data_IF_344519176517
#
_entry.id   IF_344519176517
#
_cell.length_a   1.000
_cell.length_b   1.000
_cell.length_c   1.000
_cell.angle_alpha   90.00
_cell.angle_beta   90.00
_cell.angle_gamma   90.00
#
_symmetry.space_group_name_H-M   'P 1'
#
loop_
_entity.id
_entity.type
_entity.pdbx_description
1 polymer ?
#
# COMPACT_ATOMS: atom_id res chain seq x y z
N UNK A 1 -19.27 -25.29 -4.24
CA UNK A 1 -20.55 -24.59 -3.60
C UNK A 1 -19.83 -24.20 -2.35
N UNK A 2 -19.97 -23.22 -2.09
CA UNK A 2 -19.62 -21.97 -0.92
C UNK A 2 -20.22 -22.70 0.41
N UNK A 3 -18.84 -23.21 1.01
CA UNK A 3 -19.43 -24.30 2.37
C UNK A 3 -18.87 -24.39 3.55
N UNK A 4 -18.55 -23.11 4.39
CA UNK A 4 -17.69 -22.77 5.36
C UNK A 4 -18.15 -21.19 6.05
N UNK A 5 -18.42 -20.77 7.40
CA UNK A 5 -17.95 -19.78 7.77
C UNK A 5 -16.63 -19.48 7.94
N UNK A 6 -16.32 -18.55 7.52
CA UNK A 6 -14.81 -17.73 7.55
C UNK A 6 -14.41 -16.29 8.03
N UNK A 7 -13.29 -16.12 8.40
CA UNK A 7 -12.72 -14.96 8.88
C UNK A 7 -11.25 -14.50 8.94
N UNK A 8 -10.87 -13.58 8.50
CA UNK A 8 -9.56 -13.47 7.96
C UNK A 8 -9.12 -11.77 8.59
N UNK A 9 -7.77 -11.29 8.63
CA UNK A 9 -7.84 -10.32 9.10
C UNK A 9 -6.00 -9.54 8.00
N UNK A 10 -6.69 -8.66 7.10
CA UNK A 10 -5.21 -7.95 6.43
C UNK A 10 -5.22 -6.27 7.21
N UNK A 11 -3.61 -6.28 7.00
CA UNK A 11 -3.27 -4.63 7.39
C UNK A 11 -3.03 -3.74 6.62
N UNK A 12 -2.89 -2.27 6.61
CA UNK A 12 -2.46 -1.54 5.88
C UNK A 12 -1.19 -1.56 5.84
N UNK A 13 -0.40 -0.86 4.76
CA UNK A 13 0.79 -0.62 4.49
C UNK A 13 1.24 0.17 4.39
N UNK A 14 2.61 0.83 4.45
CA UNK A 14 3.42 2.21 3.70
C UNK A 14 5.06 1.57 3.11
N UNK A 15 5.08 2.71 2.21
CA UNK A 15 6.28 2.56 1.56
C UNK A 15 7.09 2.95 2.07
N UNK A 16 8.63 2.68 2.46
CA UNK A 16 9.69 3.44 2.73
C UNK A 16 10.16 4.42 1.39
N UNK A 17 10.49 3.70 0.49
CA UNK A 17 11.12 3.73 -1.18
C UNK A 17 10.89 3.27 -1.86
N UNK A 18 10.75 3.20 -3.26
CA UNK A 18 10.29 2.53 -4.61
C UNK A 18 9.10 2.87 -4.91
N UNK A 19 8.50 3.82 -5.16
CA UNK A 19 7.10 4.24 -5.39
C UNK A 19 7.40 4.68 -6.93
N UNK A 20 6.62 4.21 -7.52
CA UNK A 20 6.15 4.52 -8.80
C UNK A 20 7.61 3.81 -10.32
N UNK A 21 8.57 3.99 -9.51
CA UNK A 21 9.76 3.04 -10.10
C UNK A 21 9.62 1.90 -10.06
N UNK A 22 8.84 1.38 -9.07
CA UNK A 22 8.79 -0.59 -8.99
C UNK A 22 7.72 -0.46 -10.16
N UNK A 23 7.11 0.20 -11.10
CA UNK A 23 6.40 -0.14 -12.40
C UNK A 23 6.84 -0.30 -13.22
N UNK A 24 8.77 -0.13 -13.26
CA UNK A 24 9.24 -0.22 -14.66
C UNK A 24 10.43 -1.41 -13.99
N UNK A 25 9.96 -1.85 -12.79
CA UNK A 25 11.51 -2.80 -12.77
C UNK A 25 12.26 -3.00 -11.46
N UNK A 26 12.17 -1.43 -11.05
CA UNK A 26 13.16 -1.15 -10.16
C UNK A 26 12.28 -1.69 -8.69
N UNK A 27 13.22 -1.80 -7.42
CA UNK A 27 13.09 -2.47 -6.14
C UNK A 27 11.89 -1.57 -5.79
N UNK A 28 11.38 -2.06 -4.03
CA UNK A 28 10.68 -1.18 -3.40
C UNK A 28 11.11 -2.08 -1.85
N UNK A 29 10.67 -0.98 -1.01
CA UNK A 29 10.83 -1.22 0.29
C UNK A 29 9.34 -1.14 1.08
N UNK A 30 8.27 -2.07 1.31
CA UNK A 30 7.19 -1.64 2.03
C UNK A 30 6.79 -2.33 3.33
N UNK A 31 6.28 -1.92 4.12
CA UNK A 31 6.23 -2.54 5.35
C UNK A 31 4.71 -2.66 5.52
N UNK A 32 4.16 -3.48 6.51
CA UNK A 32 2.95 -4.03 7.08
C UNK A 32 2.66 -2.37 8.19
N UNK A 33 1.06 -2.01 7.79
CA UNK A 33 0.92 -1.02 9.20
C UNK A 33 0.11 -1.69 10.06
N UNK A 34 0.27 -2.35 11.10
CA UNK A 34 -1.09 -3.42 12.00
C UNK A 34 -1.59 -2.62 12.39
N UNK A 35 -1.73 -1.15 12.58
CA UNK A 35 -2.31 -0.04 13.36
C UNK A 35 -3.02 -0.16 12.67
N UNK A 36 -3.65 -0.13 11.35
CA UNK A 36 -4.81 -0.09 10.39
C UNK A 36 -4.79 -1.37 10.28
N UNK A 37 -6.08 -1.78 10.21
CA UNK A 37 -6.51 -3.33 9.22
C UNK A 37 -7.80 -3.28 8.98
N UNK A 38 -8.46 -4.33 8.26
CA UNK A 38 -9.21 -4.88 7.52
C UNK A 38 -9.30 -5.95 7.66
N UNK A 39 -10.82 -6.22 9.00
CA UNK A 39 -11.46 -7.92 9.22
C UNK A 39 -12.65 -7.91 8.14
N UNK A 40 -12.50 -9.39 7.46
CA UNK A 40 -13.60 -9.62 6.99
C UNK A 40 -14.27 -11.17 7.98
N UNK A 41 -15.38 -11.30 8.24
CA UNK A 41 -16.16 -12.23 8.30
C UNK A 41 -17.65 -12.51 7.28
N UNK A 42 -17.41 -14.12 6.97
CA UNK A 42 -18.45 -14.19 6.55
C UNK A 42 -19.15 -15.61 7.10
N UNK A 43 -20.57 -15.44 6.99
CA UNK A 43 -21.53 -16.45 7.35
C UNK A 43 -22.01 -17.37 6.32
N UNK A 44 -21.95 -18.57 6.35
CA UNK A 44 -22.81 -19.18 5.26
C UNK A 44 -24.43 -19.48 5.86
N UNK A 45 -25.02 -18.69 4.90
CA UNK A 45 -26.57 -19.13 5.60
C UNK A 45 -27.09 -19.09 3.60
N UNK A 46 -28.43 -19.69 3.68
CA UNK A 46 -29.47 -19.53 2.59
C UNK A 46 -30.24 -18.44 1.95
N UNK A 47 -29.80 -17.27 3.15
CA UNK A 47 -30.22 -16.07 2.52
C UNK A 47 -29.59 -15.12 1.43
N UNK A 48 -30.24 -14.46 0.59
CA UNK A 48 -29.64 -13.71 -0.50
C UNK A 48 -28.20 -12.69 0.37
N UNK A 49 -27.42 -12.57 -0.22
CA UNK A 49 -25.85 -11.86 -0.02
C UNK A 49 -26.55 -10.62 0.54
N UNK A 50 -25.48 -10.37 1.97
CA UNK A 50 -25.92 -9.21 2.64
C UNK A 50 -24.47 -8.92 3.00
N UNK A 51 -24.65 -7.45 3.88
CA UNK A 51 -23.53 -6.75 3.83
C UNK A 51 -23.68 -6.57 5.31
N UNK A 52 -23.01 -6.00 6.30
CA UNK A 52 -23.22 -5.11 7.76
C UNK A 52 -23.08 -3.96 7.26
N UNK A 53 -22.71 -2.99 6.06
CA UNK A 53 -22.79 -1.95 5.82
C UNK A 53 -23.29 -1.84 4.66
N UNK A 54 -24.66 -0.94 4.15
CA UNK A 54 -25.37 -1.31 2.89
C UNK A 54 -24.81 -0.44 2.06
N UNK A 55 -23.87 0.66 2.14
CA UNK A 55 -23.07 1.50 1.44
C UNK A 55 -21.82 0.74 0.90
N UNK A 56 -21.31 -0.40 1.77
CA UNK A 56 -20.07 -1.19 1.30
C UNK A 56 -20.69 -2.65 -0.35
N UNK A 57 -21.96 -3.00 0.06
CA UNK A 57 -22.61 -3.79 -0.49
C UNK A 57 -22.12 -3.29 -2.15
N UNK A 58 -22.26 -2.84 -2.85
CA UNK A 58 -22.13 -2.03 -4.24
C UNK A 58 -20.91 -3.08 -4.56
N UNK A 59 -20.21 -2.18 -3.62
CA UNK A 59 -18.49 -2.25 -3.55
C UNK A 59 -17.86 -4.32 -3.42
N UNK A 60 -18.33 -5.02 -2.16
CA UNK A 60 -18.25 -5.75 -2.37
C UNK A 60 -18.49 -6.52 -3.58
N UNK A 61 -20.08 -6.59 -3.80
CA UNK A 61 -20.48 -7.05 -4.82
C UNK A 61 -20.03 -7.61 -6.14
N UNK A 62 -19.25 -6.20 -6.55
CA UNK A 62 -18.53 -5.95 -7.54
C UNK A 62 -16.89 -7.00 -7.68
N UNK A 63 -16.46 -6.74 -6.59
CA UNK A 63 -15.74 -7.36 -5.96
C UNK A 63 -15.60 -9.16 -6.23
N UNK A 64 -16.79 -9.61 -5.56
CA UNK A 64 -17.05 -10.86 -5.28
C UNK A 64 -17.46 -11.50 -7.08
N UNK A 65 -17.94 -10.71 -7.80
CA UNK A 65 -18.57 -11.02 -9.05
C UNK A 65 -17.54 -10.65 -10.07
N UNK A 66 -16.38 -10.47 -9.87
CA UNK A 66 -15.15 -10.00 -10.71
C UNK A 66 -14.60 -11.26 -10.35
N UNK A 67 -14.25 -11.74 -9.03
CA UNK A 67 -13.65 -12.96 -8.79
C UNK A 67 -14.16 -14.27 -9.06
N UNK A 68 -15.79 -14.28 -9.07
CA UNK A 68 -16.54 -15.25 -9.91
C UNK A 68 -15.97 -15.71 -11.35
N UNK A 69 -15.81 -14.13 -12.08
CA UNK A 69 -15.72 -13.79 -13.57
C UNK A 69 -14.54 -14.85 -14.07
N UNK A 70 -13.63 -14.16 -12.72
CA UNK A 70 -12.12 -14.94 -13.19
C UNK A 70 -11.83 -16.25 -13.56
N UNK A 71 -12.94 -16.82 -12.71
CA UNK A 71 -12.66 -18.58 -12.01
C UNK A 71 -13.69 -19.36 -12.94
N UNK A 72 -14.51 -18.30 -14.12
CA UNK A 72 -15.55 -19.23 -14.75
C UNK A 72 -16.78 -19.65 -13.64
N UNK A 73 -17.04 -19.36 -12.81
CA UNK A 73 -17.87 -19.44 -11.74
C UNK A 73 -19.07 -18.67 -11.92
N UNK A 74 -20.70 -19.40 -11.28
CA UNK A 74 -21.69 -19.10 -11.65
C UNK A 74 -22.08 -17.89 -10.05
N UNK A 75 -22.63 -16.69 -10.60
CA UNK A 75 -22.64 -15.76 -9.30
C UNK A 75 -23.66 -16.26 -8.31
N UNK A 76 -25.10 -17.23 -8.26
CA UNK A 76 -25.47 -17.62 -8.65
C UNK A 76 -25.46 -18.45 -6.73
N UNK A 77 -24.39 -18.73 -6.87
CA UNK A 77 -23.80 -19.68 -5.52
C UNK A 77 -23.18 -18.51 -4.29
N UNK A 78 -23.05 -17.33 -4.76
CA UNK A 78 -22.56 -15.84 -3.81
C UNK A 78 -24.46 -16.11 -2.53
N UNK A 79 -24.66 -16.89 -1.45
CA UNK A 79 -24.97 -16.44 -0.57
C UNK A 79 -24.84 -15.85 0.91
N UNK A 80 -25.27 -15.83 1.82
CA UNK A 80 -24.67 -15.38 2.86
C UNK A 80 -24.43 -13.81 3.43
N UNK A 81 -23.86 -14.01 4.41
CA UNK A 81 -24.16 -12.71 5.64
C UNK A 81 -22.40 -12.35 5.68
N UNK A 82 -21.96 -11.28 4.55
CA UNK A 82 -20.69 -10.72 5.00
C UNK A 82 -20.51 -9.64 6.07
N UNK A 83 -19.39 -9.37 7.15
CA UNK A 83 -19.30 -8.65 7.83
C UNK A 83 -17.66 -7.80 7.60
N UNK A 84 -17.55 -6.33 7.02
CA UNK A 84 -16.63 -5.96 6.98
C UNK A 84 -16.51 -4.83 7.88
N UNK A 85 -15.13 -4.90 8.60
CA UNK A 85 -14.55 -3.79 9.27
C UNK A 85 -13.23 -3.47 9.06
N UNK A 86 -13.25 -1.99 8.76
CA UNK A 86 -11.89 -1.58 8.20
C UNK A 86 -11.67 0.18 8.78
N UNK A 87 -10.54 -0.04 9.54
CA UNK A 87 -9.83 1.54 9.98
C UNK A 87 -8.99 2.10 9.00
N UNK A 88 -8.88 1.30 7.83
CA UNK A 88 -7.88 2.05 6.86
C UNK A 88 -8.22 3.02 6.40
N UNK A 89 -7.71 3.84 5.98
CA UNK A 89 -8.14 5.25 5.06
C UNK A 89 -8.52 5.03 3.62
N UNK A 90 -9.71 4.95 3.35
CA UNK A 90 -9.67 5.07 1.93
C UNK A 90 -9.16 5.66 0.96
N UNK A 91 -8.08 6.03 0.30
CA UNK A 91 -7.76 6.80 -0.71
C UNK A 91 -6.40 7.15 -0.51
N UNK A 92 -5.90 7.08 0.59
CA UNK A 92 -4.62 7.74 1.90
C UNK A 92 -3.74 6.81 1.07
N UNK A 93 -3.35 6.16 0.08
CA UNK A 93 -2.07 5.26 -0.28
C UNK A 93 -1.61 4.46 0.73
N UNK A 94 -2.65 3.74 2.08
CA UNK A 94 -2.37 3.14 2.98
C UNK A 94 -2.67 1.92 2.48
N UNK A 95 -3.14 1.51 1.19
CA UNK A 95 -3.81 -0.10 0.75
C UNK A 95 -5.06 -0.68 0.93
N UNK A 96 -6.03 0.29 1.44
CA UNK A 96 -7.25 -0.28 1.70
C UNK A 96 -8.06 -1.01 0.65
N UNK A 97 -7.57 -0.67 -0.66
CA UNK A 97 -7.98 -1.82 -1.95
C UNK A 97 -7.09 -3.32 -2.19
N UNK A 98 -6.00 -3.17 -1.90
CA UNK A 98 -5.24 -4.06 -1.64
C UNK A 98 -5.42 -5.37 -0.17
N UNK A 99 -6.06 -4.87 0.72
CA UNK A 99 -6.15 -5.39 2.06
C UNK A 99 -7.75 -5.62 1.57
N UNK A 100 -8.75 -5.46 0.83
CA UNK A 100 -9.46 -5.77 0.48
C UNK A 100 -9.81 -7.21 -0.47
N UNK A 101 -8.67 -6.96 -1.49
CA UNK A 101 -8.55 -7.60 -2.38
C UNK A 101 -7.74 -9.33 -1.96
N UNK A 102 -6.81 -8.87 -0.87
CA UNK A 102 -6.37 -9.74 -0.22
C UNK A 102 -7.01 -10.96 0.95
N UNK A 103 -8.30 -9.87 1.52
CA UNK A 103 -9.04 -11.09 2.35
C UNK A 103 -10.59 -11.76 1.28
N UNK A 104 -11.18 -11.23 0.59
CA UNK A 104 -11.74 -11.95 -0.45
C UNK A 104 -10.76 -12.82 -1.02
N UNK A 105 -9.48 -12.71 -1.66
CA UNK A 105 -8.79 -13.68 -2.38
C UNK A 105 -8.52 -14.97 -0.99
N UNK A 106 -8.16 -14.96 0.04
CA UNK A 106 -8.15 -15.89 1.10
C UNK A 106 -9.57 -16.47 1.42
N UNK A 107 -11.06 -15.99 1.24
CA UNK A 107 -12.24 -16.18 1.21
C UNK A 107 -12.32 -17.47 -0.21
N UNK A 108 -12.53 -16.66 -1.06
CA UNK A 108 -12.04 -17.55 -2.17
C UNK A 108 -11.25 -18.74 -1.63
N UNK A 109 -10.09 -18.58 -1.65
CA UNK A 109 -9.79 -20.21 -1.47
C UNK A 109 -10.19 -20.84 0.00
N UNK A 110 -10.60 -20.46 1.11
CA UNK A 110 -11.22 -20.99 2.36
C UNK A 110 -12.59 -21.67 1.68
N UNK A 111 -13.28 -21.38 0.76
CA UNK A 111 -14.62 -21.92 -0.02
C UNK A 111 -14.06 -22.87 -1.27
N UNK A 112 -12.74 -23.15 -1.66
CA UNK A 112 -12.46 -24.17 -2.61
C UNK A 112 -12.80 -23.48 -3.61
N UNK A 113 -12.56 -22.12 -4.18
CA UNK A 113 -12.83 -22.13 -5.25
C UNK A 113 -11.84 -21.36 -6.23
N UNK A 114 -10.67 -21.36 -5.30
CA UNK A 114 -9.18 -21.08 -6.58
C UNK A 114 -8.89 -22.51 -6.63
N UNK A 115 -8.28 -22.47 -7.97
CA UNK A 115 -8.02 -24.10 -8.15
C UNK A 115 -6.12 -24.05 -8.08
N UNK A 116 -5.51 -25.00 -7.63
CA UNK A 116 -4.25 -24.90 -6.94
C UNK A 116 -3.29 -24.31 -7.75
N UNK A 117 -3.64 -24.05 -8.98
CA UNK A 117 -2.24 -23.42 -9.93
C UNK A 117 -2.63 -21.95 -9.59
N UNK A 118 -3.57 -21.22 -9.06
CA UNK A 118 -3.75 -19.50 -8.82
C UNK A 118 -3.25 -19.10 -7.20
N UNK A 119 -2.02 -18.61 -7.31
CA UNK A 119 -1.79 -18.51 -5.54
C UNK A 119 -2.90 -17.36 -5.11
N UNK A 120 -3.15 -17.09 -4.05
CA UNK A 120 -4.04 -16.25 -3.28
C UNK A 120 -3.48 -14.63 -3.79
N UNK A 121 -1.92 -14.68 -3.58
CA UNK A 121 -1.24 -13.46 -4.15
C UNK A 121 -1.89 -12.76 -5.45
N UNK A 122 -1.36 -13.49 -6.53
CA UNK A 122 -1.75 -13.70 -7.69
C UNK A 122 -3.28 -13.11 -8.34
N UNK A 123 -4.40 -14.20 -7.04
CA UNK A 123 -5.87 -13.74 -7.45
C UNK A 123 -6.17 -12.46 -6.90
N UNK A 124 -5.37 -11.91 -6.11
CA UNK A 124 -5.52 -10.56 -5.21
C UNK A 124 -5.16 -9.28 -6.52
N UNK A 125 -4.03 -9.98 -7.00
CA UNK A 125 -3.48 -8.84 -8.01
C UNK A 125 -5.13 -8.53 -9.07
N UNK A 126 -5.06 -9.56 -9.47
CA UNK A 126 -6.34 -9.36 -10.68
C UNK A 126 -7.82 -8.68 -9.73
N UNK A 127 -7.89 -8.96 -8.39
CA UNK A 127 -8.91 -8.67 -8.53
C UNK A 127 -8.74 -6.82 -7.97
N UNK A 128 -7.30 -6.57 -7.64
CA UNK A 128 -6.84 -5.14 -7.32
C UNK A 128 -7.29 -4.23 -8.63
N UNK A 129 -7.14 -5.08 -9.83
CA UNK A 129 -7.35 -4.22 -11.07
C UNK A 129 -8.59 -3.38 -11.69
N UNK A 130 -9.49 -3.94 -10.67
CA UNK A 130 -10.97 -3.23 -10.81
C UNK A 130 -10.36 -1.89 -9.96
N UNK A 131 -9.40 -1.63 -9.11
CA UNK A 131 -9.32 -0.07 -8.53
C UNK A 131 -8.52 0.88 -9.48
N UNK A 132 -7.38 -0.22 -9.62
CA UNK A 132 -6.53 0.90 -10.43
C UNK A 132 -5.66 0.06 -11.72
N UNK A 133 -6.85 -0.68 -12.57
CA UNK A 133 -6.34 -0.87 -13.92
C UNK A 133 -4.92 -1.77 -14.16
N UNK A 134 -3.77 -0.81 -13.53
CA UNK A 134 -2.40 -1.40 -13.59
C UNK A 134 -2.22 -1.85 -12.11
N UNK A 135 -1.77 -2.98 -11.62
CA UNK A 135 -1.01 -3.20 -10.28
C UNK A 135 0.14 -3.74 -10.32
N UNK A 136 1.36 -3.22 -9.78
CA UNK A 136 2.84 -3.76 -9.58
C UNK A 136 2.59 -5.10 -8.68
N UNK A 137 1.77 -4.80 -7.51
CA UNK A 137 1.27 -5.94 -7.10
C UNK A 137 2.26 -5.67 -5.51
N UNK A 138 3.10 -4.87 -6.00
CA UNK A 138 3.66 -4.12 -4.58
C UNK A 138 2.40 -4.01 -3.40
N UNK A 139 1.47 -3.39 -3.60
CA UNK A 139 0.36 -3.23 -2.06
C UNK A 139 -0.22 -4.22 -2.07
N UNK A 140 0.07 -5.37 -2.97
CA UNK A 140 -1.23 -6.75 -2.52
C UNK A 140 0.35 -7.32 -1.66
N UNK A 141 1.37 -7.12 -1.85
CA UNK A 141 2.83 -8.06 -1.20
C UNK A 141 2.92 -7.13 0.12
N UNK A 142 2.88 -5.90 0.22
CA UNK A 142 2.79 -5.25 1.88
C UNK A 142 1.59 -5.47 2.74
N UNK A 143 0.40 -5.01 2.27
CA UNK A 143 -0.41 -5.74 2.80
C UNK A 143 -0.81 -6.89 3.43
N UNK A 144 -0.08 -8.25 2.64
CA UNK A 144 0.09 -9.47 3.02
C UNK A 144 0.98 -10.07 4.04
N UNK A 145 2.42 -9.00 3.70
CA UNK A 145 3.26 -9.02 4.70
C UNK A 145 3.56 -9.15 6.14
N UNK A 146 3.92 -10.06 6.78
CA UNK A 146 3.96 -9.59 8.20
C UNK A 146 5.40 -8.84 9.00
N UNK A 147 6.62 -8.23 8.16
CA UNK A 147 7.55 -7.76 8.40
C UNK A 147 7.88 -6.80 7.01
N UNK A 148 8.66 -5.92 7.35
CA UNK A 148 9.20 -5.49 6.46
C UNK A 148 9.72 -6.20 5.16
N UNK A 149 9.91 -5.71 3.60
CA UNK A 149 9.78 -6.80 2.25
C UNK A 149 10.19 -5.93 1.78
N UNK A 150 11.62 -6.36 0.81
CA UNK A 150 12.08 -5.93 -0.15
C UNK A 150 11.34 -6.64 -1.75
N UNK A 151 10.72 -5.95 -2.11
CA UNK A 151 9.64 -6.22 -3.45
C UNK A 151 10.45 -5.95 -4.70
N UNK A 152 10.52 -6.55 -5.61
CA UNK A 152 10.90 -6.24 -7.38
C UNK A 152 10.54 -7.41 -8.06
N UNK A 153 9.92 -7.14 -9.07
CA UNK A 153 9.40 -7.77 -10.43
C UNK A 153 8.27 -9.10 -9.66
N UNK A 154 7.45 -9.03 -8.73
CA UNK A 154 6.65 -9.41 -8.44
C UNK A 154 7.29 -10.72 -7.43
N UNK A 155 8.24 -10.48 -6.61
CA UNK A 155 9.10 -11.12 -5.83
C UNK A 155 9.34 -10.58 -4.66
N UNK A 156 8.69 -11.22 -3.26
CA UNK A 156 8.90 -10.23 -2.09
C UNK A 156 9.93 -11.59 -1.25
N UNK A 157 10.53 -10.87 -0.55
CA UNK A 157 11.67 -10.90 0.33
C UNK A 157 11.71 -10.54 1.77
N UNK A 158 11.76 -11.05 2.86
CA UNK A 158 11.69 -10.62 3.51
C UNK A 158 13.26 -9.75 4.16
N UNK A 159 13.04 -8.20 4.76
CA UNK A 159 14.05 -7.59 5.23
C UNK A 159 14.50 -7.57 6.35
N UNK A 160 15.97 -7.83 6.82
CA UNK A 160 16.82 -7.92 8.00
C UNK A 160 16.74 -6.72 8.84
N UNK A 161 15.70 -5.93 9.69
CA UNK A 161 15.49 -4.86 10.68
C UNK A 161 16.39 -5.38 11.74
N UNK A 162 17.83 -4.80 11.45
CA UNK A 162 18.63 -4.74 13.27
C UNK A 162 17.95 -3.96 14.61
N UNK A 163 17.02 -2.97 13.89
CA UNK A 163 17.13 -1.79 14.61
C UNK A 163 15.31 -1.54 14.37
N UNK A 164 14.90 -0.75 15.25
CA UNK A 164 13.51 -0.03 14.89
C UNK A 164 13.92 1.58 15.00
N UNK A 165 14.19 2.29 13.93
CA UNK A 165 13.44 3.50 13.83
C UNK A 165 12.54 4.22 14.41
N UNK A 166 12.40 5.06 15.07
CA UNK A 166 11.35 6.04 15.62
C UNK A 166 10.96 6.59 14.64
N UNK A 167 9.79 6.20 13.37
CA UNK A 167 8.94 6.70 12.45
C UNK A 167 7.61 7.04 12.83
N UNK A 168 6.76 7.82 12.16
CA UNK A 168 5.57 8.15 12.49
C UNK A 168 5.03 8.29 10.65
N UNK A 169 3.78 8.16 10.79
CA UNK A 169 2.87 8.86 9.87
C UNK A 169 2.16 10.11 10.20
N UNK A 170 1.77 10.54 9.07
CA UNK A 170 1.27 11.84 9.60
C UNK A 170 0.18 12.08 7.91
N UNK A 171 -0.92 12.71 8.32
CA UNK A 171 -1.87 12.94 6.77
C UNK A 171 -1.54 14.68 6.30
N UNK A 172 -1.34 15.17 5.12
CA UNK A 172 -1.13 16.72 5.15
C UNK A 172 -2.42 17.38 5.00
N UNK A 173 -3.25 16.75 5.43
CA UNK A 173 -5.03 17.31 4.49
C UNK A 173 -5.59 17.07 3.37
N UNK A 174 -4.82 16.26 2.91
CA UNK A 174 -5.25 16.53 1.73
C UNK A 174 -5.46 14.93 0.86
N UNK A 175 -6.04 14.59 0.13
CA UNK A 175 -5.95 13.45 -0.28
C UNK A 175 -5.28 13.10 -2.04
N UNK A 176 -4.49 12.15 -1.41
CA UNK A 176 -3.43 11.77 -2.86
C UNK A 176 -4.27 10.89 -3.74
N UNK A 177 -4.24 10.94 -5.15
CA UNK A 177 -5.13 10.34 -6.14
C UNK A 177 -3.83 9.71 -6.72
N UNK A 178 -4.23 8.41 -6.87
CA UNK A 178 -3.24 7.70 -7.63
C UNK A 178 -3.03 7.56 -9.09
N UNK A 179 -4.17 7.88 -9.57
CA UNK A 179 -4.21 7.93 -11.35
C UNK A 179 -3.71 9.27 -11.84
N UNK A 180 -3.72 9.96 -11.14
CA UNK A 180 -2.77 11.43 -11.97
C UNK A 180 -1.75 11.25 -11.71
N UNK A 181 -1.40 10.75 -10.64
CA UNK A 181 0.17 10.99 -10.30
C UNK A 181 0.75 10.16 -11.04
N UNK A 182 0.27 9.14 -11.48
CA UNK A 182 0.90 7.65 -12.29
C UNK A 182 1.15 8.50 -13.57
N UNK A 183 0.24 9.22 -14.20
CA UNK A 183 0.02 10.03 -15.67
C UNK A 183 0.80 11.00 -15.99
N UNK A 184 1.17 11.72 -14.39
CA UNK A 184 2.60 12.78 -14.28
C UNK A 184 3.33 12.32 -14.87
N UNK A 185 3.61 11.05 -14.08
CA UNK A 185 4.87 10.54 -14.70
C UNK A 185 4.80 9.72 -15.42
N UNK A 186 4.08 9.36 -16.21
CA UNK A 186 4.40 8.87 -17.37
C UNK A 186 4.17 9.78 -18.47
N UNK A 187 3.64 10.71 -18.22
CA UNK A 187 3.75 12.00 -18.95
C UNK A 187 5.58 12.20 -19.55
N UNK A 188 6.02 12.55 -18.62
CA UNK A 188 7.53 12.62 -18.07
C UNK A 188 8.36 11.47 -18.84
N UNK A 189 8.11 10.52 -18.68
CA UNK A 189 8.54 9.45 -19.41
C UNK A 189 8.44 9.44 -20.90
N UNK A 190 7.50 10.31 -21.12
CA UNK A 190 7.08 10.04 -23.46
C UNK A 190 7.93 11.66 -23.26
N UNK A 191 7.92 12.72 -22.74
CA UNK A 191 8.33 14.23 -22.85
C UNK A 191 10.07 13.82 -22.41
N UNK A 192 10.76 13.16 -21.66
CA UNK A 192 12.23 13.41 -21.38
C UNK A 192 12.12 11.85 -20.52
N UNK A 193 12.99 10.87 -21.71
CA UNK A 193 13.18 9.84 -21.30
C UNK A 193 14.18 9.35 -20.46
N UNK A 194 15.43 9.90 -20.61
CA UNK A 194 16.48 10.48 -20.21
C UNK A 194 16.65 10.76 -18.51
N UNK A 195 15.62 11.77 -18.41
CA UNK A 195 15.29 12.46 -17.20
C UNK A 195 14.43 11.68 -16.27
N UNK A 196 13.35 10.93 -16.63
CA UNK A 196 12.39 9.98 -16.01
C UNK A 196 13.24 8.76 -15.86
N UNK A 197 14.56 8.39 -16.16
CA UNK A 197 15.23 7.09 -16.13
C UNK A 197 16.15 7.22 -14.66
N UNK A 198 16.57 8.31 -15.28
CA UNK A 198 17.62 9.20 -14.14
C UNK A 198 17.06 9.25 -12.78
N UNK A 199 15.73 9.31 -12.58
CA UNK A 199 15.19 9.61 -10.99
C UNK A 199 14.76 8.11 -10.67
N UNK A 200 14.21 7.10 -12.15
CA UNK A 200 14.61 6.54 -11.41
C UNK A 200 15.40 5.07 -10.98
N UNK A 201 16.62 5.94 -11.24
CA UNK A 201 17.86 5.18 -10.78
C UNK A 201 18.19 6.05 -9.41
N UNK A 202 17.85 6.81 -9.00
CA UNK A 202 18.28 7.72 -7.95
C UNK A 202 16.84 6.76 -6.61
N UNK A 203 15.91 6.38 -7.45
CA UNK A 203 14.39 6.22 -6.29
C UNK A 203 15.30 4.31 -6.02
N UNK A 204 15.73 3.77 -7.11
CA UNK A 204 16.46 2.55 -6.96
C UNK A 204 17.60 2.78 -6.18
N UNK A 205 18.80 3.80 -5.94
CA UNK A 205 19.59 3.89 -5.02
C UNK A 205 19.02 4.36 -3.64
N UNK A 206 18.09 5.17 -3.24
CA UNK A 206 17.32 4.58 -2.60
C UNK A 206 17.03 3.46 -1.73
N UNK A 207 16.07 3.17 -2.46
CA UNK A 207 15.55 1.88 -1.71
C UNK A 207 16.98 0.92 -1.48
N UNK A 208 17.83 0.75 -1.90
CA UNK A 208 19.27 -0.01 -1.35
C UNK A 208 20.17 0.66 -0.59
N UNK A 209 20.06 2.30 -0.45
CA UNK A 209 20.76 2.47 0.92
C UNK A 209 19.60 2.43 2.22
N UNK A 210 18.73 2.62 2.19
CA UNK A 210 17.44 2.61 3.13
C UNK A 210 17.69 1.02 3.35
N UNK A 211 17.74 -0.28 2.59
CA UNK A 211 17.68 -1.44 3.26
C UNK A 211 18.94 -2.05 3.88
N UNK A 212 20.10 -1.22 3.34
CA UNK A 212 21.65 -1.30 4.19
C UNK A 212 21.37 -0.93 5.29
N UNK A 213 20.84 0.20 5.15
CA UNK A 213 20.72 1.29 6.55
C UNK A 213 20.22 0.31 7.82
N UNK A 214 19.23 -0.08 7.54
CA UNK A 214 18.34 -1.35 8.22
C UNK A 214 18.87 -2.29 8.88
N UNK A 215 19.57 -2.65 7.60
CA UNK A 215 20.23 -4.20 8.33
C UNK A 215 21.64 -3.73 9.26
N UNK A 216 22.18 -3.04 9.02
CA UNK A 216 23.82 -2.31 9.79
C UNK A 216 23.51 -1.23 10.58
N UNK A 217 22.37 -0.63 10.75
CA UNK A 217 21.71 0.23 12.22
C UNK A 217 22.47 1.94 11.78
N UNK A 218 22.28 1.90 10.40
CA UNK A 218 22.83 3.32 10.42
C UNK A 218 21.87 4.35 10.20
N UNK A 219 21.90 5.04 11.18
CA UNK A 219 20.79 5.97 10.78
C UNK A 219 20.86 7.19 9.64
N UNK A 220 22.46 7.80 9.81
CA UNK A 220 22.93 8.90 8.73
C UNK A 220 22.67 8.30 6.95
N UNK A 221 22.93 7.04 6.81
CA UNK A 221 22.85 6.70 5.86
C UNK A 221 21.22 6.52 4.82
N UNK A 222 20.22 6.21 5.90
CA UNK A 222 18.84 5.93 6.58
C UNK A 222 18.04 7.59 6.49
N UNK A 223 18.71 8.15 6.89
CA UNK A 223 18.29 10.30 6.40
C UNK A 223 18.92 10.20 5.25
N UNK A 224 19.92 9.99 4.21
CA UNK A 224 19.99 9.88 3.00
C UNK A 224 19.07 9.27 1.76
N UNK A 225 19.10 8.13 2.30
CA UNK A 225 18.09 7.36 1.52
C UNK A 225 16.86 7.89 1.67
N UNK A 226 16.09 8.21 2.60
CA UNK A 226 14.71 9.31 2.97
C UNK A 226 15.00 10.66 1.68
N UNK A 227 15.78 10.75 1.97
CA UNK A 227 16.24 12.77 1.20
C UNK A 227 16.13 12.32 0.02
N UNK A 228 16.85 11.16 -0.73
CA UNK A 228 16.83 10.58 -1.87
C UNK A 228 15.45 10.31 -2.64
N UNK A 229 14.57 9.46 -1.89
CA UNK A 229 13.25 9.74 -2.23
C UNK A 229 12.45 10.45 -2.12
N UNK A 230 12.76 11.56 -1.30
CA UNK A 230 11.75 12.95 -1.22
C UNK A 230 12.12 13.82 -2.29
N UNK A 231 13.42 13.80 -3.13
CA UNK A 231 14.15 14.49 -4.22
C UNK A 231 13.33 13.74 -5.60
N UNK A 232 12.84 12.55 -5.29
CA UNK A 232 12.53 12.08 -6.84
C UNK A 232 10.90 12.22 -6.71
N UNK A 233 10.26 12.52 -5.74
CA UNK A 233 8.59 12.87 -5.54
C UNK A 233 8.74 14.14 -6.00
N UNK A 234 9.69 14.91 -6.01
CA UNK A 234 10.37 16.51 -6.22
C UNK A 234 10.18 16.59 -8.02
N UNK A 235 11.11 15.96 -8.06
CA UNK A 235 11.63 15.77 -9.74
C UNK A 235 10.19 15.14 -10.34
N UNK A 236 9.66 14.04 -9.82
CA UNK A 236 8.33 13.46 -10.67
C UNK A 236 6.81 14.93 -10.91
N UNK A 237 7.06 15.66 -9.97
CA UNK A 237 5.85 16.84 -9.65
C UNK A 237 5.00 16.49 -8.54
N UNK A 238 5.67 15.78 -8.46
CA UNK A 238 4.24 14.88 -6.89
C UNK A 238 4.22 15.48 -6.02
N UNK A 239 4.98 16.55 -5.38
CA UNK A 239 4.77 17.11 -4.00
C UNK A 239 3.52 18.19 -4.79
N UNK A 240 2.39 18.33 -3.76
CA UNK A 240 1.49 19.76 -3.70
C UNK A 240 1.74 20.49 -2.28
N UNK A 241 1.04 22.27 -2.78
CA UNK A 241 1.18 23.10 -1.86
C UNK A 241 1.52 22.15 -0.71
N UNK A 242 0.42 21.79 -0.06
CA UNK A 242 -0.48 21.24 0.80
C UNK A 242 0.83 20.26 1.39
N UNK A 243 1.28 19.38 0.87
CA UNK A 243 2.45 18.11 0.74
C UNK A 243 3.56 18.90 1.11
N UNK A 244 3.91 19.93 0.60
CA UNK A 244 5.42 20.47 1.26
C UNK A 244 5.35 21.43 2.48
N UNK A 245 4.14 22.37 2.70
CA UNK A 245 3.93 22.54 3.37
C UNK A 245 4.23 21.94 4.81
N UNK A 246 3.21 20.74 4.88
CA UNK A 246 3.00 19.35 5.53
C UNK A 246 4.67 18.97 6.35
N UNK A 247 5.50 18.76 4.96
CA UNK A 247 6.37 17.79 4.73
C UNK A 247 7.60 19.44 5.35
N UNK A 248 7.66 20.22 5.85
CA UNK A 248 8.63 21.92 6.23
C UNK A 248 8.06 21.30 7.69
N UNK A 249 6.69 21.82 8.02
CA UNK A 249 6.16 21.39 9.11
C UNK A 249 6.74 20.87 10.23
N UNK A 250 7.07 19.37 9.94
CA UNK A 250 7.51 18.36 10.36
C UNK A 250 9.32 18.57 10.35
N UNK A 251 9.77 18.53 9.22
CA UNK A 251 10.93 19.34 9.58
C UNK A 251 11.79 20.27 10.40
N UNK A 252 10.65 21.48 10.77
CA UNK A 252 10.70 22.65 11.74
C UNK A 252 10.89 22.26 12.99
N UNK A 253 9.76 20.95 13.38
CA UNK A 253 9.43 20.14 14.57
C UNK A 253 10.26 19.42 14.46
N UNK A 254 12.00 19.25 14.12
CA UNK A 254 12.85 18.17 14.05
C UNK A 254 12.69 16.77 13.92
N UNK A 255 12.08 16.59 12.42
CA UNK A 255 12.27 15.51 12.14
C UNK A 255 13.34 15.41 11.34
N UNK A 256 14.36 14.17 11.14
CA UNK A 256 15.44 14.43 10.56
C UNK A 256 15.39 13.71 9.24
N UNK A 257 14.42 13.35 9.01
CA UNK A 257 13.52 13.20 7.43
C UNK A 257 12.33 13.43 7.10
N UNK A 258 12.23 13.08 6.01
CA UNK A 258 10.28 13.19 5.68
C UNK A 258 10.27 13.13 4.16
N UNK A 259 9.36 11.97 3.90
CA UNK A 259 9.08 12.13 2.28
C UNK A 259 7.54 11.66 2.56
N UNK A 260 6.78 12.19 1.14
CA UNK A 260 5.43 11.22 0.74
C UNK A 260 5.68 9.65 1.16
N UNK A 261 4.79 8.76 1.60
CA UNK A 261 4.27 7.34 1.18
C UNK A 261 3.45 6.92 0.30
N UNK A 262 3.13 6.47 -0.52
CA UNK A 262 2.00 6.32 -1.69
C UNK A 262 2.22 7.08 -2.99
N UNK A 263 1.42 7.28 -3.70
CA UNK A 263 1.93 7.80 -4.63
C UNK A 263 2.27 8.94 -5.19
N UNK A 264 1.96 9.93 -3.51
CA UNK A 264 2.21 11.44 -4.06
C UNK A 264 1.13 12.10 -4.35
N UNK A 265 0.78 13.55 -4.43
CA UNK A 265 0.15 14.56 -4.50
C UNK A 265 -0.44 14.96 -3.67
N UNK A 266 -0.31 13.99 -2.00
CA UNK A 266 -1.51 14.51 -0.81
C UNK A 266 -1.05 13.20 -0.10
N UNK A 267 -2.00 12.97 1.11
CA UNK A 267 -2.09 11.68 1.17
C UNK A 267 -1.09 11.77 2.75
N UNK A 268 -0.29 10.22 3.03
CA UNK A 268 0.88 10.59 4.57
C UNK A 268 2.22 10.74 3.99
N UNK A 269 2.83 11.45 4.89
CA UNK A 269 4.27 11.54 4.97
C UNK A 269 4.83 10.70 5.52
N UNK A 270 5.74 10.08 5.57
CA UNK A 270 6.44 9.40 6.73
C UNK A 270 7.74 10.18 7.28
N UNK A 271 7.95 10.13 8.54
CA UNK A 271 8.63 11.31 9.39
C UNK A 271 9.90 10.40 10.14
N UNK A 272 11.11 9.85 10.28
CA UNK A 272 12.09 9.65 10.77
C UNK A 272 12.66 10.98 12.10
N UNK A 273 12.60 10.23 13.55
CA UNK A 273 12.83 11.10 14.10
C UNK A 273 13.84 10.28 15.21
N UNK A 274 14.96 11.34 15.70
CA UNK A 274 15.58 11.24 17.38
C UNK A 274 14.78 10.50 18.19
N UNK A 275 13.84 11.43 18.58
CA UNK A 275 13.31 11.32 19.67
C UNK A 275 11.74 11.07 19.27
N UNK A 276 10.80 10.70 20.59
CA UNK A 276 9.10 10.70 20.12
C UNK A 276 8.86 12.08 19.80
N UNK A 277 8.26 12.77 19.10
CA UNK A 277 7.85 14.27 18.52
C UNK A 277 6.55 14.68 19.82
N UNK A 278 6.94 15.68 20.46
CA UNK A 278 5.98 16.36 21.35
C UNK A 278 5.25 17.61 21.36
N UNK A 279 4.35 18.21 21.43
CA UNK A 279 3.35 18.73 21.54
C UNK A 279 2.89 19.48 19.52
N UNK A 280 3.18 18.22 18.81
CA UNK A 280 2.52 18.17 17.12
C UNK A 280 1.01 18.69 17.17
N UNK A 281 1.00 19.50 16.69
CA UNK A 281 -0.66 19.68 15.98
C UNK A 281 -1.13 18.98 14.90
N UNK A 282 -0.52 18.03 14.71
CA UNK A 282 -0.89 16.78 13.68
C UNK A 282 -1.06 16.07 15.09
N UNK A 283 -1.88 14.63 14.18
CA UNK A 283 -1.89 13.12 14.27
C UNK A 283 -0.78 12.58 13.81
N UNK A 284 0.27 12.00 14.84
CA UNK A 284 1.30 11.18 14.45
C UNK A 284 1.00 9.67 14.59
N UNK A 285 0.88 8.66 13.79
CA UNK A 285 0.69 7.11 13.67
C UNK A 285 2.06 6.84 14.06
N UNK A 286 2.41 5.94 15.03
CA UNK A 286 3.61 5.44 15.15
C UNK A 286 3.48 3.95 14.37
N UNK A 287 4.55 3.63 13.53
CA UNK A 287 4.89 2.77 12.76
C UNK A 287 6.28 1.94 13.14
#
# INVERSE_FOLDING_TARGET
MICCDFETTTHGKWILAGEHAVLRGHPALVFPLHAKKLTLRYQQTNSDFTVNDASMQPLLWNVLKHGMQILGQSLDNIHGYFHLDSNIPVGAGMGASASLSVAISRWFAAQNLLTSSITIQQFAKELEHLFHGQSSGLDIAGVAATSAIYFQEGVARPVKQAWQPRWFLSHCGEIGMTSPCIKTVQALWQENPEHAESIDQQMHLSVLKARSALEDTNQPQLIQAINLAADCFLQWGLISTNLQQHMQMLSDAGALAVKPTGSGGGGYVVSLWDNTPSNMNVDLIPI
#
